data_IF_707745659058
#
_entry.id   IF_707745659058
#
_cell.length_a   1.000
_cell.length_b   1.000
_cell.length_c   1.000
_cell.angle_alpha   90.00
_cell.angle_beta   90.00
_cell.angle_gamma   90.00
#
_symmetry.space_group_name_H-M   'P 1'
#
loop_
_entity.id
_entity.type
_entity.pdbx_description
1 polymer ?
#
# COMPACT_ATOMS: atom_id res chain seq x y z
N UNK A 1 19.29 -6.70 4.74
CA UNK A 1 17.55 -5.34 4.51
C UNK A 1 17.38 -5.81 5.47
N UNK A 2 16.36 -4.57 6.25
CA UNK A 2 15.64 -4.14 7.54
C UNK A 2 14.36 -3.98 6.94
N UNK A 3 13.95 -4.82 7.41
CA UNK A 3 12.00 -4.95 7.36
C UNK A 3 11.69 -6.11 6.25
N UNK A 4 10.79 -6.95 6.94
CA UNK A 4 10.12 -8.16 6.09
C UNK A 4 8.58 -7.88 5.99
N UNK A 5 8.28 -6.59 5.75
CA UNK A 5 7.55 -6.40 4.23
C UNK A 5 7.22 -6.61 3.12
N UNK A 6 6.47 -6.05 2.34
CA UNK A 6 6.30 -6.27 0.78
C UNK A 6 7.61 -5.82 0.14
N UNK A 7 8.23 -4.81 0.63
CA UNK A 7 9.31 -3.70 -0.03
C UNK A 7 10.68 -4.71 0.10
N UNK A 8 11.05 -5.01 1.45
CA UNK A 8 11.71 -5.77 1.78
C UNK A 8 12.28 -7.00 1.17
N UNK A 9 10.92 -8.08 1.43
CA UNK A 9 11.08 -9.25 0.62
C UNK A 9 10.83 -9.38 -0.84
N UNK A 10 10.58 -7.92 -1.77
CA UNK A 10 11.00 -7.54 -3.00
C UNK A 10 12.11 -7.38 -3.27
N UNK A 11 12.97 -6.43 -2.38
CA UNK A 11 14.30 -6.20 -2.97
C UNK A 11 15.34 -7.67 -2.62
N UNK A 12 15.00 -8.23 -1.62
CA UNK A 12 15.81 -9.53 -1.40
C UNK A 12 15.15 -10.42 -2.62
N UNK A 13 14.26 -10.54 -3.08
CA UNK A 13 14.36 -11.36 -3.83
C UNK A 13 14.84 -11.07 -5.12
N UNK A 14 14.84 -9.79 -5.62
CA UNK A 14 15.27 -9.13 -6.73
C UNK A 14 16.76 -9.67 -7.26
N UNK A 15 17.51 -8.94 -5.59
CA UNK A 15 18.97 -9.08 -5.93
C UNK A 15 19.34 -10.86 -5.46
N UNK A 16 19.25 -11.49 -5.04
CA UNK A 16 18.92 -12.83 -4.44
C UNK A 16 18.90 -13.69 -6.04
N UNK A 17 17.53 -12.96 -6.81
CA UNK A 17 17.29 -14.13 -8.24
C UNK A 17 18.89 -13.43 -8.97
N UNK A 18 19.22 -12.59 -8.82
CA UNK A 18 20.44 -11.67 -9.22
C UNK A 18 22.28 -12.46 -8.56
N UNK A 19 22.20 -13.53 -8.04
CA UNK A 19 22.93 -13.78 -7.46
C UNK A 19 24.10 -12.78 -6.23
N UNK A 20 23.19 -11.85 -5.74
CA UNK A 20 23.56 -11.28 -4.20
C UNK A 20 23.72 -11.77 -3.01
N UNK A 21 24.53 -12.61 -2.05
CA UNK A 21 24.33 -12.44 -0.75
C UNK A 21 23.40 -11.54 -0.12
N UNK A 22 22.01 -12.12 0.00
CA UNK A 22 21.01 -10.80 0.36
C UNK A 22 20.75 -11.96 2.35
N UNK A 23 21.14 -10.71 3.58
CA UNK A 23 20.52 -11.71 4.71
C UNK A 23 19.19 -9.86 4.79
N UNK A 24 17.73 -10.69 4.99
CA UNK A 24 16.67 -10.03 5.49
C UNK A 24 16.64 -9.95 6.91
N UNK A 25 16.21 -8.89 7.63
CA UNK A 25 16.43 -9.20 9.56
C UNK A 25 14.67 -8.82 9.46
N UNK A 26 14.07 -9.14 10.10
CA UNK A 26 12.76 -8.93 10.58
C UNK A 26 12.66 -8.85 12.17
N UNK A 27 12.09 -7.71 12.65
CA UNK A 27 11.92 -7.74 14.28
C UNK A 27 11.27 -8.33 14.72
N UNK A 28 9.61 -9.03 13.92
CA UNK A 28 8.41 -9.56 14.32
C UNK A 28 8.50 -10.82 13.25
N UNK A 29 7.45 -11.20 12.74
CA UNK A 29 7.44 -12.41 11.96
C UNK A 29 6.70 -11.68 10.07
N UNK A 30 7.03 -12.24 9.34
CA UNK A 30 7.36 -11.66 8.22
C UNK A 30 5.44 -11.55 7.87
N UNK A 31 5.17 -10.36 7.16
CA UNK A 31 4.41 -9.59 7.20
C UNK A 31 3.75 -9.13 8.47
N UNK A 32 4.27 -9.00 9.76
CA UNK A 32 4.11 -8.14 11.04
C UNK A 32 3.62 -6.77 10.97
N UNK A 33 4.17 -6.06 10.25
CA UNK A 33 3.65 -4.62 9.76
C UNK A 33 2.52 -4.40 8.86
N UNK A 34 2.18 -3.17 8.06
CA UNK A 34 1.48 -2.75 7.53
C UNK A 34 1.18 -3.34 6.12
N UNK A 35 1.70 -4.15 6.01
CA UNK A 35 2.21 -4.91 4.52
C UNK A 35 1.18 -6.06 4.69
N UNK A 36 1.45 -6.51 5.99
CA UNK A 36 0.25 -8.49 6.30
C UNK A 36 -1.24 -7.82 6.84
N UNK A 37 -1.32 -6.59 7.10
CA UNK A 37 -2.44 -5.76 8.16
C UNK A 37 -3.08 -4.81 7.38
N UNK A 38 -2.89 -4.76 6.10
CA UNK A 38 -3.95 -3.65 5.22
C UNK A 38 -5.44 -4.57 4.76
N UNK A 39 -6.39 -3.62 4.20
CA UNK A 39 -7.88 -3.87 4.20
C UNK A 39 -7.38 -5.34 2.83
N UNK A 40 -6.22 -5.15 2.26
CA UNK A 40 -5.82 -6.33 0.77
C UNK A 40 -6.58 -5.78 -0.45
N UNK A 41 -6.22 -4.24 -0.78
CA UNK A 41 -6.26 -3.77 -1.32
C UNK A 41 -4.66 -3.79 -2.45
N UNK A 42 -4.83 -4.32 -4.04
CA UNK A 42 -4.01 -3.74 -4.79
C UNK A 42 -4.19 -3.11 -6.15
N UNK A 43 -3.77 -2.18 -5.68
CA UNK A 43 -4.25 -0.38 -6.64
C UNK A 43 -2.99 -0.18 -7.41
N UNK A 44 -3.25 0.46 -8.57
CA UNK A 44 -2.08 0.89 -9.63
C UNK A 44 -2.37 2.73 -8.81
N UNK A 45 -0.91 3.53 -9.47
CA UNK A 45 -1.19 4.80 -9.19
C UNK A 45 -0.55 4.84 -7.57
N UNK A 46 -0.54 6.23 -7.40
CA UNK A 46 0.01 6.48 -5.74
C UNK A 46 -1.24 7.12 -5.41
N UNK A 47 -0.68 7.81 -3.95
CA UNK A 47 -1.59 8.38 -3.09
C UNK A 47 -2.80 9.54 -3.93
N UNK A 48 -2.20 10.57 -4.61
CA UNK A 48 -2.72 11.76 -5.56
C UNK A 48 -3.31 11.09 -6.43
N UNK A 49 -5.01 11.88 -6.71
CA UNK A 49 -5.76 11.18 -7.68
C UNK A 49 -4.59 11.49 -9.19
N UNK A 50 -5.28 10.68 -10.02
CA UNK A 50 -4.19 10.67 -11.35
C UNK A 50 -3.99 12.34 -11.95
N UNK A 51 -5.61 12.86 -11.88
CA UNK A 51 -5.36 14.08 -12.88
C UNK A 51 -4.55 14.88 -11.75
N UNK A 52 -4.73 15.04 -10.26
CA UNK A 52 -3.47 15.87 -9.31
C UNK A 52 -2.18 15.22 -9.07
N UNK A 53 -2.04 13.91 -9.61
CA UNK A 53 -0.41 13.42 -9.73
C UNK A 53 0.15 14.64 -11.06
N UNK A 54 -0.57 14.26 -12.08
CA UNK A 54 -0.15 14.94 -13.82
C UNK A 54 -0.20 16.58 -13.35
N UNK A 55 -0.54 17.10 -12.58
CA UNK A 55 -0.87 18.51 -11.77
C UNK A 55 0.78 19.04 -11.17
N UNK A 56 0.46 18.24 -10.18
CA UNK A 56 1.80 18.46 -9.01
C UNK A 56 2.88 17.57 -9.39
N UNK A 57 3.30 16.69 -10.27
CA UNK A 57 4.40 16.45 -10.89
C UNK A 57 4.80 16.22 -12.70
N UNK A 58 3.87 17.04 -12.66
CA UNK A 58 3.82 16.72 -14.17
C UNK A 58 3.27 15.54 -14.62
N UNK A 59 3.04 15.33 -16.08
CA UNK A 59 2.23 14.53 -17.04
C UNK A 59 3.48 13.38 -17.81
N UNK A 60 4.34 13.34 -17.20
CA UNK A 60 5.68 12.22 -17.56
C UNK A 60 5.74 11.92 -16.29
N UNK A 61 6.28 11.90 -15.02
CA UNK A 61 6.52 11.63 -13.93
C UNK A 61 4.61 10.99 -13.48
N UNK A 62 3.89 11.34 -13.47
CA UNK A 62 2.48 10.61 -13.19
C UNK A 62 2.33 9.61 -14.04
N UNK A 63 2.49 9.40 -15.09
CA UNK A 63 2.26 8.53 -15.65
C UNK A 63 3.12 6.99 -15.72
N UNK A 64 4.52 7.60 -15.51
CA UNK A 64 5.33 6.87 -15.48
C UNK A 64 5.58 6.29 -14.00
N UNK A 65 4.13 6.15 -12.67
CA UNK A 65 4.05 5.87 -11.22
C UNK A 65 3.26 5.33 -11.76
N UNK A 66 2.19 5.18 -12.91
CA UNK A 66 1.31 4.88 -13.11
C UNK A 66 1.35 3.35 -13.84
N UNK A 67 2.22 3.42 -14.90
CA UNK A 67 3.31 2.51 -15.33
C UNK A 67 3.65 1.17 -15.17
N UNK A 68 4.67 2.15 -13.85
CA UNK A 68 5.54 1.44 -12.57
C UNK A 68 4.09 0.56 -11.79
N UNK A 69 3.25 0.96 -11.10
CA UNK A 69 2.36 0.08 -10.47
C UNK A 69 1.34 -0.84 -11.41
N UNK A 70 1.42 -0.67 -12.48
CA UNK A 70 0.80 -2.09 -13.73
C UNK A 70 1.46 -2.71 -13.78
N UNK A 71 2.61 -2.29 -14.21
CA UNK A 71 3.81 -3.85 -14.22
C UNK A 71 3.69 -4.29 -12.97
N UNK A 72 3.76 -3.61 -11.55
CA UNK A 72 3.86 -4.32 -10.32
C UNK A 72 2.91 -5.49 -9.76
N UNK A 73 1.43 -4.88 -10.63
CA UNK A 73 0.24 -5.29 -10.39
C UNK A 73 0.71 -7.04 -11.59
N UNK A 74 1.17 -7.15 -12.23
CA UNK A 74 1.72 -8.00 -13.19
C UNK A 74 2.69 -9.25 -12.74
N UNK A 75 3.32 -8.36 -12.10
CA UNK A 75 4.76 -9.61 -11.64
C UNK A 75 3.79 -9.93 -10.10
N UNK A 76 3.15 -9.30 -9.31
CA UNK A 76 2.42 -9.80 -7.99
C UNK A 76 1.31 -11.05 -8.43
N UNK A 77 0.75 -10.99 -10.42
CA UNK A 77 -0.12 -12.05 -10.16
C UNK A 77 0.92 -13.07 -10.55
N UNK A 78 1.82 -12.86 -10.72
CA UNK A 78 2.63 -14.19 -10.84
C UNK A 78 3.07 -15.00 -10.25
N UNK A 79 3.49 -14.16 -8.69
CA UNK A 79 4.11 -14.44 -7.78
C UNK A 79 2.76 -14.79 -6.20
N UNK A 80 2.15 -14.22 -6.90
CA UNK A 80 1.17 -14.18 -5.59
C UNK A 80 -0.06 -15.55 -5.64
N UNK A 81 -0.20 -16.23 -6.62
CA UNK A 81 -0.87 -16.91 -6.50
C UNK A 81 -2.34 -16.93 -6.29
N UNK A 82 -3.39 -17.76 -5.64
CA UNK A 82 -4.69 -17.70 -5.05
C UNK A 82 -4.50 -16.57 -4.04
N UNK A 83 -3.10 -15.47 -3.32
CA UNK A 83 -3.26 -14.89 -2.61
C UNK A 83 -3.68 -13.25 -3.69
N UNK A 84 -3.91 -13.12 -4.45
CA UNK A 84 -4.31 -12.00 -5.28
C UNK A 84 -5.12 -12.15 -6.40
N UNK A 85 -6.15 -11.62 -6.71
CA UNK A 85 -7.19 -11.47 -7.55
C UNK A 85 -7.70 -10.67 -8.49
N UNK A 86 -7.13 -10.75 -9.58
CA UNK A 86 -7.66 -9.29 -10.55
C UNK A 86 -8.69 -9.43 -10.86
N UNK A 87 -9.57 -8.10 -9.96
CA UNK A 87 -10.75 -8.58 -10.15
C UNK A 87 -11.66 -7.12 -10.16
N UNK A 88 -10.20 -5.84 -10.86
CA UNK A 88 -10.59 -4.41 -10.62
C UNK A 88 -10.65 -4.06 -8.96
N UNK A 89 -11.04 -2.53 -8.89
CA UNK A 89 -11.86 -1.81 -7.86
C UNK A 89 -12.24 -0.64 -8.30
N UNK A 90 -13.88 -0.70 -7.42
CA UNK A 90 -14.23 0.53 -7.70
C UNK A 90 -14.10 1.77 -6.40
N UNK A 91 -13.72 2.96 -7.27
CA UNK A 91 -13.81 4.29 -6.72
C UNK A 91 -14.80 5.02 -6.73
N UNK A 92 -15.75 5.51 -5.60
CA UNK A 92 -17.16 5.57 -5.16
C UNK A 92 -17.25 7.11 -5.00
N UNK A 93 -18.19 7.70 -5.78
CA UNK A 93 -17.90 8.99 -5.73
C UNK A 93 -19.94 9.47 -4.34
N UNK A 94 -18.99 9.92 -3.30
CA UNK A 94 -19.60 10.20 -2.11
C UNK A 94 -21.25 10.95 -1.90
N UNK A 95 -20.17 12.06 -2.53
CA UNK A 95 -20.89 13.65 -3.26
C UNK A 95 -20.50 14.01 -4.54
N UNK A 96 -21.39 15.09 -4.93
CA UNK A 96 -21.43 15.75 -6.30
C UNK A 96 -20.04 16.09 -6.90
N UNK A 97 -19.49 16.36 -5.46
CA UNK A 97 -17.91 17.41 -5.92
C UNK A 97 -17.18 16.28 -5.62
N UNK A 98 -17.13 14.85 -5.08
CA UNK A 98 -16.45 13.63 -5.23
C UNK A 98 -16.56 12.74 -6.95
N UNK A 99 -18.09 13.49 -7.09
CA UNK A 99 -18.17 12.65 -8.40
C UNK A 99 -17.69 13.49 -9.45
N UNK A 100 -17.70 14.35 -9.69
CA UNK A 100 -16.79 15.47 -10.44
C UNK A 100 -15.36 15.63 -10.35
N UNK A 101 -14.75 15.20 -9.21
CA UNK A 101 -13.41 15.00 -9.05
C UNK A 101 -12.92 13.41 -9.74
N UNK A 102 -13.58 12.67 -9.23
CA UNK A 102 -13.85 10.96 -10.38
C UNK A 102 -13.78 11.47 -11.62
N UNK A 103 -14.59 12.03 -12.31
CA UNK A 103 -14.40 12.34 -13.41
C UNK A 103 -13.47 12.94 -14.29
N UNK A 104 -13.04 14.30 -13.28
CA UNK A 104 -11.62 14.61 -13.84
C UNK A 104 -10.46 13.18 -14.05
N UNK A 105 -10.04 12.59 -12.72
CA UNK A 105 -9.33 11.60 -12.82
C UNK A 105 -9.85 10.72 -14.32
N UNK A 106 -11.06 10.12 -13.67
CA UNK A 106 -11.40 8.98 -15.25
C UNK A 106 -10.67 9.73 -16.66
N UNK A 107 -10.68 10.56 -16.70
CA UNK A 107 -10.64 11.57 -18.58
C UNK A 107 -9.17 11.52 -18.55
N UNK A 108 -8.20 12.08 -17.34
CA UNK A 108 -7.46 11.93 -17.32
C UNK A 108 -6.27 10.37 -17.76
N UNK A 109 -7.33 9.85 -17.04
CA UNK A 109 -6.27 8.25 -16.84
C UNK A 109 -7.04 7.94 -18.84
N UNK A 110 -8.05 8.19 -19.21
CA UNK A 110 -8.58 7.54 -20.63
C UNK A 110 -7.83 8.16 -21.38
N UNK A 111 -7.22 9.88 -21.42
CA UNK A 111 -6.41 10.53 -22.27
C UNK A 111 -5.23 9.78 -22.11
N UNK A 112 -4.62 9.48 -21.54
CA UNK A 112 -3.35 8.45 -21.10
C UNK A 112 -3.15 7.20 -21.43
N UNK A 113 -4.48 6.72 -22.05
CA UNK A 113 -4.36 5.93 -22.41
C UNK A 113 -4.61 4.42 -21.55
N UNK A 114 -5.36 4.52 -20.11
CA UNK A 114 -5.30 3.86 -19.13
C UNK A 114 -6.40 3.69 -19.14
N UNK A 115 -6.59 1.99 -18.81
CA UNK A 115 -7.75 1.13 -18.56
C UNK A 115 -8.42 1.48 -17.75
N UNK A 116 -10.10 1.97 -17.78
CA UNK A 116 -10.57 2.56 -16.88
C UNK A 116 -12.06 2.73 -17.24
N UNK A 117 -12.86 2.68 -16.61
CA UNK A 117 -14.48 2.62 -17.11
C UNK A 117 -15.07 3.95 -16.13
N UNK A 118 -16.46 4.55 -16.26
CA UNK A 118 -16.87 4.95 -15.81
C UNK A 118 -18.28 4.19 -15.47
N UNK A 119 -18.77 4.52 -14.22
CA UNK A 119 -19.72 3.56 -14.10
C UNK A 119 -21.40 4.57 -13.26
N UNK A 120 -22.25 4.57 -14.19
CA UNK A 120 -23.12 5.90 -13.65
C UNK A 120 -24.35 5.08 -12.75
N UNK A 121 -24.55 3.78 -13.48
CA UNK A 121 -25.37 2.71 -12.45
C UNK A 121 -25.00 1.76 -11.47
N UNK A 122 -24.92 1.78 -10.25
CA UNK A 122 -24.25 1.05 -9.04
C UNK A 122 -25.44 0.03 -9.25
N UNK A 123 -25.05 -1.03 -8.74
CA UNK A 123 -25.76 -2.15 -7.76
C UNK A 123 -25.73 -2.16 -6.47
N UNK A 124 -27.64 -2.58 -6.28
CA UNK A 124 -27.65 -2.15 -4.93
C UNK A 124 -26.60 -3.25 -4.19
N UNK A 125 -26.57 -2.59 -2.73
CA UNK A 125 -26.85 -1.32 -2.20
C UNK A 125 -26.64 -0.34 -2.16
N UNK A 126 -25.27 -0.46 -3.18
CA UNK A 126 -24.39 1.08 -3.14
C UNK A 126 -25.18 2.33 -4.16
N UNK A 127 -26.20 1.38 -4.98
CA UNK A 127 -26.91 2.47 -5.44
C UNK A 127 -27.61 3.73 -4.46
N UNK A 128 -27.84 3.32 -2.92
CA UNK A 128 -28.15 4.55 -2.20
C UNK A 128 -27.47 5.05 -1.57
N UNK A 129 -26.00 5.11 -1.66
CA UNK A 129 -25.33 5.79 -0.90
C UNK A 129 -23.91 6.22 -1.42
N UNK A 130 -24.11 5.95 -2.84
CA UNK A 130 -23.33 6.74 -3.65
C UNK A 130 -23.60 6.93 -5.04
N UNK A 131 -23.10 7.91 -6.06
CA UNK A 131 -23.30 8.69 -6.98
C UNK A 131 -22.43 8.17 -8.74
N UNK A 132 -22.13 7.02 -8.68
CA UNK A 132 -20.89 6.51 -9.80
C UNK A 132 -19.61 6.39 -8.99
N UNK A 133 -19.04 5.83 -10.24
CA UNK A 133 -18.04 5.51 -9.74
C UNK A 133 -16.71 4.96 -11.00
N UNK A 134 -15.49 4.80 -10.59
CA UNK A 134 -14.40 4.44 -11.26
C UNK A 134 -14.27 3.23 -11.10
N UNK A 135 -13.98 2.46 -12.66
CA UNK A 135 -14.25 1.09 -12.03
C UNK A 135 -12.64 0.87 -13.06
N UNK A 136 -11.40 0.67 -12.26
CA UNK A 136 -9.88 0.67 -12.24
C UNK A 136 -10.06 -0.93 -12.57
N UNK A 137 -9.52 -1.33 -14.08
CA UNK A 137 -10.07 -2.74 -14.50
C UNK A 137 -8.63 -3.45 -14.10
N UNK A 138 -7.45 -2.90 -14.01
CA UNK A 138 -6.00 -4.18 -13.71
C UNK A 138 -5.79 -4.13 -12.68
N UNK A 139 -6.88 -3.39 -11.54
CA UNK A 139 -6.55 -3.67 -9.90
C UNK A 139 -7.20 -4.94 -9.40
N UNK A 140 -6.89 -5.26 -8.37
CA UNK A 140 -7.61 -6.27 -7.65
C UNK A 140 -7.29 -6.67 -6.07
N UNK A 141 -8.14 -7.69 -5.33
CA UNK A 141 -8.37 -7.71 -4.11
C UNK A 141 -7.11 -9.02 -3.86
N UNK A 142 -5.80 -8.90 -2.59
CA UNK A 142 -4.98 -9.16 -2.21
C UNK A 142 -5.74 -10.27 -0.58
N UNK A 143 -4.96 -11.18 -0.18
CA UNK A 143 -5.11 -11.77 1.08
C UNK A 143 -3.75 -11.03 1.73
N UNK A 144 -3.59 -9.88 2.45
CA UNK A 144 -2.06 -9.21 2.37
C UNK A 144 -1.10 -10.30 2.81
N UNK A 145 -1.29 -10.85 4.30
CA UNK A 145 -0.01 -11.80 4.65
C UNK A 145 0.16 -12.62 4.17
N UNK A 146 -0.61 -13.46 3.15
CA UNK A 146 -0.31 -14.33 2.33
C UNK A 146 0.64 -14.29 1.27
N UNK A 147 0.34 -13.55 1.00
CA UNK A 147 1.03 -12.45 -0.61
C UNK A 147 2.42 -11.93 0.26
N UNK A 148 2.29 -11.46 1.06
CA UNK A 148 3.68 -10.97 1.81
C UNK A 148 4.79 -12.64 2.06
N UNK A 149 4.24 -13.27 2.33
CA UNK A 149 4.53 -14.77 2.67
C UNK A 149 5.19 -15.52 1.79
N UNK A 150 4.21 -15.51 0.61
CA UNK A 150 4.89 -16.31 -0.46
C UNK A 150 5.94 -15.20 -1.43
N UNK A 151 5.96 -14.23 -1.19
CA UNK A 151 6.99 -13.17 -1.51
C UNK A 151 8.55 -13.85 -0.55
N UNK A 152 8.07 -13.57 0.23
CA UNK A 152 9.53 -14.08 1.14
C UNK A 152 10.08 -15.31 1.16
N UNK A 153 8.96 -16.18 0.84
CA UNK A 153 9.35 -17.92 0.55
C UNK A 153 10.15 -17.60 -0.97
N UNK A 154 9.58 -16.97 -2.08
CA UNK A 154 10.37 -16.50 -3.53
C UNK A 154 12.00 -16.26 -3.03
N UNK A 155 11.74 -15.09 -2.17
CA UNK A 155 13.38 -14.77 -1.95
C UNK A 155 14.05 -15.78 -0.85
N UNK A 156 13.47 -16.92 -0.35
CA UNK A 156 14.30 -17.70 0.14
C UNK A 156 14.73 -19.09 -0.14
N UNK A 157 13.93 -19.16 -1.41
CA UNK A 157 14.09 -20.03 -2.40
C UNK A 157 14.83 -19.39 -4.10
N UNK A 158 15.51 -18.42 -3.64
CA UNK A 158 16.36 -17.61 -4.08
C UNK A 158 17.64 -17.29 -3.86
N UNK A 159 17.50 -18.24 -2.32
CA UNK A 159 18.84 -17.69 -1.88
C UNK A 159 19.16 -16.67 -0.49
N UNK A 160 18.00 -16.26 -0.62
CA UNK A 160 17.75 -14.80 0.82
C UNK A 160 17.95 -15.70 2.01
N UNK A 161 18.91 -15.10 3.29
CA UNK A 161 18.83 -15.93 4.57
C UNK A 161 17.45 -14.69 5.12
N UNK A 162 16.15 -15.25 5.17
CA UNK A 162 15.62 -14.29 6.33
C UNK A 162 15.89 -14.89 7.63
N UNK A 163 15.47 -13.65 8.74
CA UNK A 163 15.61 -14.14 10.41
C UNK A 163 14.71 -13.59 11.10
N UNK A 164 13.62 -13.65 11.02
CA UNK A 164 12.56 -13.31 11.69
C UNK A 164 12.39 -13.34 13.55
N UNK A 165 12.23 -11.97 14.19
CA UNK A 165 12.28 -12.10 15.43
C UNK A 165 13.54 -11.36 15.65
N UNK A 166 14.55 -10.72 14.93
CA UNK A 166 15.76 -10.42 14.98
C UNK A 166 15.48 -9.05 14.25
N UNK A 167 15.51 -8.00 15.40
CA UNK A 167 15.81 -6.72 15.60
C UNK A 167 17.10 -6.24 15.27
N UNK A 168 17.02 -5.25 13.84
CA UNK A 168 19.23 -4.69 14.04
C UNK A 168 18.88 -3.14 13.80
N UNK A 169 19.87 -2.74 13.99
CA UNK A 169 20.07 -1.25 13.11
C UNK A 169 21.02 -1.49 12.48
N UNK A 170 21.15 -0.67 10.87
CA UNK A 170 21.72 -0.61 10.14
C UNK A 170 23.68 -0.59 10.30
N UNK A 171 23.97 0.56 11.92
CA UNK A 171 25.30 0.61 12.06
C UNK A 171 25.54 -1.24 13.29
N UNK A 172 24.70 -1.76 13.00
CA UNK A 172 24.79 -3.12 13.82
C UNK A 172 25.18 -3.93 12.66
N UNK A 173 24.98 -3.79 11.54
CA UNK A 173 25.54 -4.84 10.31
C UNK A 173 26.85 -4.79 9.56
N UNK A 174 27.46 -5.68 9.20
CA UNK A 174 28.15 -5.87 8.50
C UNK A 174 28.03 -5.84 6.97
N UNK A 175 27.75 -5.16 6.23
CA UNK A 175 27.41 -5.20 4.85
C UNK A 175 27.83 -4.47 4.52
N UNK A 176 28.14 -4.45 2.85
CA UNK A 176 28.78 -3.36 1.86
C UNK A 176 27.07 -2.25 1.41
N UNK A 177 25.93 -2.87 1.32
CA UNK A 177 24.76 -2.51 1.24
C UNK A 177 23.66 -2.61 2.65
N UNK A 178 23.42 -1.77 2.84
CA UNK A 178 22.07 -1.73 3.85
C UNK A 178 21.03 -1.05 2.89
N UNK A 179 19.82 -1.87 3.29
CA UNK A 179 18.32 -1.36 2.65
C UNK A 179 17.62 -1.30 4.08
N UNK A 180 16.79 -0.18 4.49
CA UNK A 180 16.01 0.10 5.60
C UNK A 180 14.62 0.16 4.85
N UNK A 181 14.05 -0.51 5.47
CA UNK A 181 12.25 -1.08 4.41
C UNK A 181 11.16 -1.31 5.60
N UNK A 182 11.19 -0.26 6.68
CA UNK A 182 10.33 -0.31 7.94
C UNK A 182 9.49 0.56 7.70
N UNK A 183 8.94 1.30 6.61
CA UNK A 183 7.67 1.90 6.45
C UNK A 183 7.55 2.67 7.53
N UNK A 184 6.10 2.82 7.86
CA UNK A 184 5.87 3.74 9.41
C UNK A 184 6.49 3.62 10.33
N UNK A 185 8.12 2.59 10.47
CA UNK A 185 8.66 2.58 11.81
C UNK A 185 10.00 3.11 11.31
N UNK A 186 9.93 3.74 9.99
CA UNK A 186 11.60 3.79 9.57
C UNK A 186 12.13 4.84 10.85
N UNK A 187 11.36 5.64 10.98
CA UNK A 187 11.84 7.08 12.04
C UNK A 187 12.70 5.92 13.40
N UNK A 188 11.86 4.61 13.51
CA UNK A 188 12.77 4.17 14.92
C UNK A 188 13.99 3.52 14.46
N UNK A 189 14.45 2.89 12.90
CA UNK A 189 15.47 2.69 12.36
C UNK A 189 16.95 3.85 11.68
N UNK A 190 15.97 4.79 11.55
CA UNK A 190 16.56 5.84 10.65
C UNK A 190 16.61 7.30 11.45
N UNK A 191 16.68 7.50 12.69
CA UNK A 191 16.15 8.34 13.77
C UNK A 191 16.45 10.11 12.73
N UNK A 192 17.40 9.95 11.70
CA UNK A 192 17.60 11.42 10.48
C UNK A 192 16.05 11.68 9.87
N UNK A 193 15.40 10.96 9.50
CA UNK A 193 13.76 10.64 9.05
C UNK A 193 12.97 11.04 9.60
N UNK A 194 12.95 11.02 11.25
CA UNK A 194 11.58 10.91 11.84
C UNK A 194 10.96 12.89 11.48
N UNK A 195 11.38 13.19 11.28
CA UNK A 195 10.20 14.63 10.15
C UNK A 195 9.45 14.76 9.01
N UNK A 196 10.51 13.24 8.21
CA UNK A 196 10.33 13.06 7.08
C UNK A 196 8.87 11.89 6.65
N UNK A 197 9.04 10.82 7.37
CA UNK A 197 8.53 9.05 7.57
C UNK A 197 7.56 9.15 8.72
N UNK A 198 6.15 9.82 8.78
CA UNK A 198 5.43 9.99 10.08
C UNK A 198 4.73 8.70 10.02
N UNK A 199 4.77 8.26 10.78
CA UNK A 199 3.67 6.76 11.66
C UNK A 199 2.28 7.08 11.29
N UNK A 200 1.25 6.78 11.17
CA UNK A 200 -0.41 6.69 10.48
C UNK A 200 -0.56 5.26 11.21
N UNK A 201 -1.55 5.34 11.67
CA UNK A 201 -2.24 3.86 12.15
C UNK A 201 -3.96 3.66 10.85
N UNK A 202 -4.12 2.82 10.99
CA UNK A 202 -5.42 2.06 10.03
C UNK A 202 -5.58 1.33 11.00
N UNK A 203 -7.36 1.11 11.14
CA UNK A 203 -8.19 0.39 11.75
C UNK A 203 -8.75 -0.35 11.01
N UNK A 204 -9.06 -1.65 10.81
CA UNK A 204 -9.77 -2.72 10.32
C UNK A 204 -11.03 -3.66 11.22
N UNK A 205 -11.83 -3.75 10.64
CA UNK A 205 -12.55 -5.17 11.01
C UNK A 205 -13.06 -5.62 10.05
N UNK A 206 -13.25 -7.10 10.41
CA UNK A 206 -13.85 -8.53 9.70
C UNK A 206 -15.00 -8.88 10.69
N UNK A 207 -16.65 -9.10 9.56
CA UNK A 207 -17.49 -9.59 10.39
C UNK A 207 -17.85 -11.44 10.15
N UNK A 208 -18.39 -11.86 10.48
CA UNK A 208 -18.43 -13.03 10.49
C UNK A 208 -18.88 -13.46 8.83
N UNK A 209 -19.14 -14.99 8.13
CA UNK A 209 -19.64 -14.63 6.67
C UNK A 209 -20.92 -14.24 6.37
N UNK A 210 -21.41 -13.83 5.23
CA UNK A 210 -22.40 -13.23 4.74
C UNK A 210 -23.14 -14.48 4.00
N UNK A 211 -24.12 -14.61 4.18
CA UNK A 211 -24.96 -15.55 3.27
C UNK A 211 -24.67 -15.16 1.38
N UNK A 212 -24.66 -13.78 1.04
CA UNK A 212 -24.83 -13.51 -0.42
C UNK A 212 -23.31 -12.96 -0.60
N UNK A 213 -22.85 -13.13 -1.51
CA UNK A 213 -21.89 -12.26 -2.28
C UNK A 213 -22.44 -10.99 -2.90
N UNK A 214 -22.12 -10.24 -2.10
CA UNK A 214 -22.24 -8.56 -2.79
C UNK A 214 -21.81 -7.66 -2.78
N UNK A 215 -20.23 -7.81 -2.53
CA UNK A 215 -18.78 -7.29 -3.13
C UNK A 215 -18.09 -8.05 -4.08
N UNK A 216 -17.84 -7.96 -5.25
CA UNK A 216 -17.08 -8.86 -5.72
C UNK A 216 -15.40 -8.50 -5.93
N UNK A 217 -15.73 -7.22 -5.47
CA UNK A 217 -14.06 -6.24 -5.97
C UNK A 217 -14.11 -5.55 -4.48
N UNK A 218 -12.84 -4.95 -4.67
CA UNK A 218 -12.79 -3.65 -3.48
C UNK A 218 -13.09 -2.55 -3.94
N UNK A 219 -13.44 -1.78 -3.00
CA UNK A 219 -14.39 -0.70 -3.08
C UNK A 219 -13.95 0.66 -2.16
N UNK A 220 -13.42 1.21 -2.45
CA UNK A 220 -13.12 2.53 -1.75
C UNK A 220 -13.85 4.19 -2.05
N UNK A 221 -14.20 5.14 -0.90
CA UNK A 221 -14.70 6.27 -1.40
C UNK A 221 -14.42 7.24 -0.29
N UNK A 222 -14.83 8.34 -0.55
CA UNK A 222 -14.50 9.66 0.49
C UNK A 222 -12.83 9.67 0.53
N UNK A 223 -12.42 9.97 -0.91
CA UNK A 223 -10.30 9.63 -0.76
C UNK A 223 -9.33 8.54 -0.16
N UNK A 224 -10.47 7.38 -0.21
CA UNK A 224 -9.61 6.34 0.67
C UNK A 224 -9.93 6.47 2.66
N UNK A 225 -10.73 7.24 2.73
CA UNK A 225 -11.40 6.92 4.26
C UNK A 225 -12.42 6.30 4.26
N UNK A 226 -12.80 5.52 3.65
CA UNK A 226 -13.80 4.31 3.77
C UNK A 226 -13.23 3.74 2.49
N UNK A 227 -12.82 1.89 2.80
CA UNK A 227 -12.90 1.13 2.15
C UNK A 227 -13.52 -0.17 2.66
N UNK A 228 -13.43 -1.30 1.76
CA UNK A 228 -13.89 -2.78 2.22
C UNK A 228 -14.36 -3.86 0.71
N UNK A 229 -13.91 -4.92 1.08
CA UNK A 229 -13.90 -6.12 0.41
C UNK A 229 -14.41 -6.79 0.94
N UNK A 230 -15.32 -8.40 -0.08
CA UNK A 230 -15.52 -9.74 0.50
C UNK A 230 -14.18 -10.24 0.19
N UNK A 231 -14.39 -11.33 1.12
CA UNK A 231 -13.61 -12.53 1.26
C UNK A 231 -14.14 -13.49 0.30
N UNK A 232 -13.35 -14.22 -0.29
CA UNK A 232 -14.36 -15.35 -0.90
C UNK A 232 -14.58 -16.31 0.21
N UNK A 233 -14.64 -16.59 1.60
CA UNK A 233 -15.11 -17.26 2.28
C UNK A 233 -16.22 -16.14 3.15
N UNK A 234 -16.60 -15.63 1.84
CA UNK A 234 -18.01 -14.12 2.46
C UNK A 234 -17.68 -13.47 3.39
N UNK A 235 -16.64 -13.36 4.13
CA UNK A 235 -16.13 -12.16 5.14
C UNK A 235 -16.49 -11.12 4.95
N UNK A 236 -16.66 -9.77 5.07
CA UNK A 236 -16.29 -8.58 4.91
C UNK A 236 -15.02 -7.62 5.66
N UNK A 237 -14.21 -7.67 4.82
CA UNK A 237 -13.49 -6.33 5.53
C UNK A 237 -13.17 -5.20 5.36
N UNK A 238 -13.68 -4.22 6.15
CA UNK A 238 -14.00 -2.57 6.48
C UNK A 238 -13.57 -2.32 6.86
N UNK A 239 -12.52 -1.11 6.50
CA UNK A 239 -11.40 -0.24 7.78
C UNK A 239 -11.58 1.56 6.79
N UNK A 240 -10.94 2.35 7.41
CA UNK A 240 -11.24 3.62 6.75
C UNK A 240 -11.47 4.09 8.54
N UNK A 241 -11.93 5.88 8.00
CA UNK A 241 -12.62 6.30 8.80
C UNK A 241 -11.54 7.23 9.77
N UNK A 242 -10.14 6.85 9.56
CA UNK A 242 -9.22 7.66 10.45
C UNK A 242 -9.38 8.98 10.50
N UNK A 243 -10.22 9.96 9.31
CA UNK A 243 -10.49 11.35 9.45
C UNK A 243 -11.46 11.86 10.62
N UNK A 244 -12.22 10.72 11.25
CA UNK A 244 -12.57 11.09 12.72
C UNK A 244 -11.87 11.02 14.02
N UNK A 245 -10.58 11.04 13.87
CA UNK A 245 -9.50 11.26 14.78
C UNK A 245 -8.35 11.54 14.03
N UNK A 246 -7.41 12.16 13.26
CA UNK A 246 -6.88 12.42 11.88
C UNK A 246 -5.41 12.37 13.47
N UNK A 247 -5.17 13.34 14.31
CA UNK A 247 -4.46 14.04 15.25
C UNK A 247 -4.29 12.33 15.96
N UNK A 248 -4.94 11.57 16.46
CA UNK A 248 -5.04 10.64 17.17
C UNK A 248 -4.35 9.44 16.28
N UNK A 249 -4.72 9.41 15.21
CA UNK A 249 -4.36 7.81 14.29
C UNK A 249 -2.58 8.88 13.59
N UNK A 250 -1.90 9.32 13.89
CA UNK A 250 -0.45 9.99 13.40
C UNK A 250 0.20 9.16 15.03
N UNK A 251 0.26 7.79 14.99
CA UNK A 251 0.86 7.35 15.52
C UNK A 251 1.72 6.23 15.58
N UNK A 252 2.81 5.56 15.96
CA UNK A 252 3.11 4.20 15.76
C UNK A 252 2.56 3.05 16.72
N UNK A 253 1.24 3.19 17.60
CA UNK A 253 0.88 2.37 18.47
C UNK A 253 0.03 1.92 17.98
N UNK A 254 0.09 -0.08 17.72
CA UNK A 254 -1.15 -1.13 16.99
C UNK A 254 -1.61 -1.08 17.79
N UNK A 255 -3.13 0.05 18.18
CA UNK A 255 -4.09 -0.18 19.12
C UNK A 255 -5.00 0.19 17.97
N UNK A 256 -6.44 -0.58 18.22
CA UNK A 256 -7.66 -0.26 17.71
C UNK A 256 -8.61 1.00 18.84
N UNK A 257 -8.97 2.05 18.45
CA UNK A 257 -9.41 2.89 19.46
C UNK A 257 -11.32 3.18 19.14
N UNK A 258 -11.91 3.31 20.31
CA UNK A 258 -13.11 3.59 19.99
C UNK A 258 -14.21 4.14 19.19
N UNK A 259 -13.66 5.34 18.81
CA UNK A 259 -13.99 6.35 17.99
C UNK A 259 -13.89 5.86 16.43
N UNK A 260 -13.18 5.36 16.02
CA UNK A 260 -13.06 5.00 14.91
C UNK A 260 -13.41 3.14 14.63
N UNK A 261 -13.14 2.34 15.18
CA UNK A 261 -13.60 1.07 15.57
C UNK A 261 -15.43 1.05 15.67
N UNK A 262 -16.12 2.64 15.98
CA UNK A 262 -17.71 2.44 15.80
C UNK A 262 -17.88 3.34 14.42
N UNK A 263 -16.86 4.36 14.13
CA UNK A 263 -17.74 4.39 12.59
C UNK A 263 -17.51 3.34 11.36
N UNK A 264 -16.47 2.66 11.91
CA UNK A 264 -16.19 1.32 10.86
C UNK A 264 -17.75 0.72 10.92
N UNK A 265 -17.80 0.72 11.99
CA UNK A 265 -18.98 -0.20 12.47
C UNK A 265 -20.07 0.15 11.67
N UNK A 266 -20.72 1.81 11.97
CA UNK A 266 -22.12 2.47 11.14
C UNK A 266 -21.58 2.49 9.86
N UNK A 267 -20.38 2.59 9.10
CA UNK A 267 -20.36 2.11 7.50
C UNK A 267 -20.32 0.87 7.40
N UNK A 268 -20.39 -0.31 8.18
CA UNK A 268 -21.02 -1.69 7.90
C UNK A 268 -22.51 -1.63 7.76
N UNK A 269 -22.83 -1.21 8.91
CA UNK A 269 -24.45 -1.12 8.94
C UNK A 269 -25.25 -0.37 7.73
N UNK A 270 -24.27 0.22 7.03
CA UNK A 270 -24.95 1.48 6.22
C UNK A 270 -24.83 0.49 4.70
N UNK A 271 -23.79 -0.15 4.67
CA UNK A 271 -23.35 -0.89 3.75
C UNK A 271 -24.18 -2.28 3.29
N UNK A 272 -24.62 -2.90 4.50
CA UNK A 272 -25.43 -3.94 4.74
C UNK A 272 -26.62 -3.60 4.89
N UNK A 273 -27.33 -2.97 5.42
CA UNK A 273 -28.70 -2.78 5.67
C UNK A 273 -28.74 -2.93 7.21
N UNK A 274 -28.39 -3.59 7.99
CA UNK A 274 -28.07 -3.93 9.45
C UNK A 274 -26.92 -4.30 9.97
N UNK A 275 -26.97 -4.23 11.10
CA UNK A 275 -25.54 -4.65 11.74
C UNK A 275 -24.46 -5.95 11.78
N UNK A 276 -23.90 -5.93 10.96
CA UNK A 276 -23.17 -7.63 10.98
C UNK A 276 -22.77 -7.49 12.63
N UNK A 277 -21.63 -9.00 12.54
CA UNK A 277 -21.36 -9.31 13.90
C UNK A 277 -19.74 -9.29 13.65
N UNK A 278 -19.29 -8.22 13.88
CA UNK A 278 -17.45 -8.27 14.04
C UNK A 278 -17.09 -9.50 14.76
N UNK A 279 -16.52 -9.81 13.68
CA UNK A 279 -15.35 -11.08 14.68
C UNK A 279 -14.12 -10.55 15.23
N UNK A 280 -13.49 -9.65 14.24
CA UNK A 280 -11.73 -9.66 14.83
C UNK A 280 -11.81 -7.81 14.42
N UNK A 281 -10.82 -7.60 14.92
CA UNK A 281 -10.22 -5.61 14.51
C UNK A 281 -8.87 -5.90 15.07
N UNK A 282 -8.46 -4.89 14.11
CA UNK A 282 -6.92 -5.14 13.96
C UNK A 282 -6.61 -3.05 13.35
N UNK A 283 -5.58 -3.00 13.66
CA UNK A 283 -4.52 -1.47 13.17
C UNK A 283 -3.80 -2.02 12.87
N UNK A 284 -2.77 -1.72 11.40
CA UNK A 284 -1.69 -1.08 10.58
C UNK A 284 -1.06 -0.13 11.15
N UNK A 285 0.11 0.33 10.90
CA UNK A 285 1.14 1.24 11.36
C UNK A 285 1.75 1.50 9.46
N UNK A 286 1.54 2.58 8.81
CA UNK A 286 2.08 2.47 7.63
C UNK A 286 3.00 4.20 7.82
N UNK A 287 4.00 4.22 7.05
CA UNK A 287 4.46 5.43 6.59
C UNK A 287 3.28 6.59 5.79
N UNK A 288 3.82 7.93 6.03
CA UNK A 288 3.01 9.27 5.37
C UNK A 288 4.12 9.86 5.46
N UNK A 289 4.39 10.20 4.09
CA UNK A 289 5.21 11.55 3.69
C UNK A 289 4.59 13.27 3.40
N UNK A 290 5.27 14.07 3.41
CA UNK A 290 4.42 15.67 3.26
C UNK A 290 3.97 15.56 2.16
N UNK A 291 4.66 14.91 0.98
CA UNK A 291 3.95 15.14 -0.75
C UNK A 291 3.29 14.22 -0.93
N UNK A 292 3.20 13.07 0.43
CA UNK A 292 2.31 11.47 -0.17
C UNK A 292 2.91 10.85 -1.15
N UNK A 293 4.39 10.75 -1.54
CA UNK A 293 4.87 10.27 -2.45
C UNK A 293 6.11 9.24 -1.78
N UNK A 294 6.34 8.16 -2.34
CA UNK A 294 7.17 7.00 -1.65
C UNK A 294 8.48 7.84 -1.27
N UNK A 295 9.44 7.42 -0.23
CA UNK A 295 10.78 7.73 -0.24
C UNK A 295 11.35 6.75 -0.33
N UNK A 296 12.37 6.56 -1.70
CA UNK A 296 13.16 5.68 -2.02
C UNK A 296 14.34 5.98 -2.33
N UNK A 297 15.50 5.58 -1.94
CA UNK A 297 16.59 6.24 -2.27
C UNK A 297 17.88 6.16 -1.45
N UNK A 298 19.16 6.93 -1.60
CA UNK A 298 20.15 6.82 -0.77
C UNK A 298 19.68 7.61 0.35
N UNK A 299 19.71 7.46 1.88
CA UNK A 299 19.83 7.78 2.73
C UNK A 299 21.18 9.17 2.83
N UNK A 300 20.30 10.65 2.72
CA UNK A 300 21.69 11.73 3.20
C UNK A 300 22.39 11.93 3.64
N UNK A 301 24.14 11.94 3.52
CA UNK A 301 24.96 11.64 4.92
C UNK A 301 25.01 10.43 5.14
N UNK A 302 24.55 9.10 4.67
CA UNK A 302 24.99 7.89 5.21
C UNK A 302 25.57 6.94 3.86
N UNK A 303 26.64 6.49 3.64
CA UNK A 303 27.33 6.10 2.59
C UNK A 303 26.69 4.34 2.69
N UNK A 304 26.35 3.86 1.39
CA UNK A 304 25.62 2.33 1.42
C UNK A 304 24.43 1.94 2.08
N UNK A 305 23.78 3.46 2.50
CA UNK A 305 22.02 2.88 3.56
C UNK A 305 21.43 3.39 2.18
N UNK A 306 19.96 2.30 2.13
CA UNK A 306 19.02 3.03 1.17
C UNK A 306 18.07 3.07 2.14
N UNK A 307 17.21 3.61 2.03
CA UNK A 307 15.85 4.07 2.38
C UNK A 307 14.36 3.29 1.27
N UNK A 308 13.77 2.80 1.66
CA UNK A 308 12.35 2.96 0.89
C UNK A 308 11.15 2.33 1.73
N UNK A 309 10.13 3.46 1.79
CA UNK A 309 9.04 3.23 2.56
C UNK A 309 8.42 4.94 1.88
N UNK A 310 7.49 4.87 3.12
CA UNK A 310 6.54 6.44 3.48
C UNK A 310 5.52 6.06 2.40
N UNK A 311 4.98 5.03 1.92
CA UNK A 311 4.24 4.91 0.29
C UNK A 311 2.56 5.38 1.24
N UNK A 312 2.41 6.29 2.06
CA UNK A 312 1.42 7.18 2.36
C UNK A 312 -0.28 5.96 2.22
N UNK A 313 -0.07 4.98 2.25
CA UNK A 313 -1.20 4.26 2.20
C UNK A 313 -1.36 3.44 0.55
N UNK A 314 -0.36 3.18 0.06
CA UNK A 314 -0.38 2.57 -1.70
C UNK A 314 0.62 1.37 -1.60
N UNK A 315 0.94 1.41 -0.83
CA UNK A 315 2.21 0.59 0.02
C UNK A 315 2.21 -0.75 -0.81
N UNK A 316 0.63 -1.73 -1.62
CA UNK A 316 0.88 -3.14 -2.10
C UNK A 316 1.85 -3.13 -3.40
N UNK A 317 1.25 -2.28 -4.52
CA UNK A 317 2.03 -2.35 -5.50
C UNK A 317 3.05 -1.65 -5.56
N UNK A 318 3.26 0.15 -4.69
CA UNK A 318 4.08 0.47 -5.24
C UNK A 318 5.29 -0.20 -4.29
N UNK A 319 5.11 -1.11 -2.98
CA UNK A 319 6.41 -0.97 -2.23
C UNK A 319 7.22 -2.41 -3.04
N UNK A 320 6.17 -3.54 -3.92
CA UNK A 320 6.98 -4.52 -4.50
C UNK A 320 7.78 -3.54 -5.53
N UNK A 321 7.23 -2.63 -6.43
CA UNK A 321 8.11 -1.72 -7.46
C UNK A 321 9.33 -1.26 -6.80
N UNK A 322 9.12 -0.87 -5.74
CA UNK A 322 10.19 0.18 -5.00
C UNK A 322 11.09 -0.94 -4.80
N UNK A 323 10.90 -2.02 -4.01
CA UNK A 323 12.15 -3.20 -4.14
C UNK A 323 12.52 -3.81 -5.17
N UNK A 324 11.96 -3.33 -5.86
CA UNK A 324 13.00 -4.22 -7.39
C UNK A 324 13.76 -2.89 -7.58
N UNK A 325 13.09 -1.51 -7.94
CA UNK A 325 14.11 -0.75 -8.13
C UNK A 325 15.22 -0.29 -7.07
N UNK A 326 14.79 -0.48 -6.08
CA UNK A 326 16.30 -0.53 -5.17
C UNK A 326 17.44 -1.21 -5.48
N UNK A 327 16.85 -2.68 -6.12
CA UNK A 327 18.03 -3.66 -6.29
C UNK A 327 17.92 -3.65 -7.59
N UNK A 328 17.97 -2.86 -8.25
CA UNK A 328 18.58 -2.69 -9.97
C UNK A 328 19.21 -1.58 -9.39
N UNK A 329 19.30 -0.26 -8.23
CA UNK A 329 20.03 0.59 -8.39
C UNK A 329 21.05 0.32 -7.48
N UNK A 330 21.72 -0.50 -6.59
CA UNK A 330 22.29 -1.67 -6.00
C UNK A 330 23.01 -2.09 -7.08
N UNK A 331 22.63 -2.87 -8.35
CA UNK A 331 23.54 -3.15 -9.28
C UNK A 331 24.19 -2.54 -10.36
N UNK A 332 24.07 -1.36 -10.06
CA UNK A 332 24.50 0.06 -11.41
C UNK A 332 23.21 0.40 -11.99
N UNK A 333 22.22 0.65 -12.27
CA UNK A 333 21.11 0.69 -13.17
C UNK A 333 20.37 1.96 -12.56
N UNK A 334 20.10 2.78 -13.66
CA UNK A 334 19.55 3.92 -12.83
C UNK A 334 18.11 4.33 -13.25
N UNK A 335 17.56 3.26 -12.71
CA UNK A 335 15.95 4.02 -12.87
C UNK A 335 15.24 5.14 -12.77
N UNK A 336 14.59 5.49 -14.27
CA UNK A 336 14.44 7.03 -13.91
C UNK A 336 12.84 7.19 -12.43
N UNK A 337 12.29 6.42 -12.26
CA UNK A 337 12.10 6.59 -11.19
C UNK A 337 12.14 6.93 -9.72
N UNK A 338 13.48 6.65 -9.60
CA UNK A 338 13.69 7.11 -8.52
C UNK A 338 14.16 8.27 -8.55
N UNK A 339 13.85 8.75 -9.37
CA UNK A 339 14.51 10.55 -9.38
C UNK A 339 13.11 11.37 -8.87
N UNK A 340 11.84 10.71 -8.78
CA UNK A 340 10.74 10.71 -8.60
C UNK A 340 10.96 11.14 -6.23
N UNK A 341 11.53 9.49 -6.40
CA UNK A 341 10.96 9.41 -4.65
C UNK A 341 12.48 9.72 -3.94
N UNK A 342 13.71 10.28 -4.75
CA UNK A 342 14.91 10.48 -4.28
C UNK A 342 14.44 11.16 -2.69
N UNK A 343 15.37 10.65 -1.28
CA UNK A 343 14.92 11.10 -0.15
C UNK A 343 15.62 12.57 -0.37
N UNK A 344 16.62 12.88 -1.17
CA UNK A 344 17.30 14.33 -1.27
C UNK A 344 16.30 15.26 -1.31
N UNK A 345 15.58 14.99 -1.70
CA UNK A 345 13.89 15.94 -1.88
C UNK A 345 13.49 17.01 -0.67
N UNK A 346 13.75 15.88 0.57
CA UNK A 346 13.54 16.56 1.51
C UNK A 346 14.87 17.37 2.81
N UNK A 347 15.69 17.14 2.21
CA UNK A 347 16.94 17.74 2.51
C UNK A 347 17.34 19.29 2.28
N UNK A 348 16.68 19.76 3.69
CA UNK A 348 17.27 21.36 3.27
C UNK A 348 18.55 21.88 2.11
N UNK A 349 19.22 21.66 1.07
CA UNK A 349 20.71 22.22 0.49
C UNK A 349 20.62 23.56 1.39
#
# INVERSE_FOLDING_TARGET
>A
MIGGGVTGCSCALALAERGVRVRLHEAREIAGGASGRNGGFALRGATPPYDEARRLLGAERARLIMELTERSLDRMEQLAGDAFRRVGSLRLAFDEAERDALRREHDALREDGFAVEWVDELASPLDRLYLGAIHHVPDGALQPARWVRRLAAHAAAAGADIREHHAVRPDELLADVVVVAGDGFTAAVLPELAGVVQATRGQVLVTEPLSERLYERPHYAREGYDYWHQLPDGRLVIGGNRDASFETEQTAVEETTELVQARIEALAEQLMGYRPRVTNRWSGIWGTTPDLEPLVGLVPGREGVWVAGGYSGHGNALGLACGDLVARAILGEHPPELEVFDPARFVAV
#
